data_IF_938449739971
#
_entry.id   IF_938449739971
#
_cell.length_a   1.000
_cell.length_b   1.000
_cell.length_c   1.000
_cell.angle_alpha   90.00
_cell.angle_beta   90.00
_cell.angle_gamma   90.00
#
_symmetry.space_group_name_H-M   'P 1'
#
loop_
_entity.id
_entity.type
_entity.pdbx_description
1 polymer ?
#
# COMPACT_ATOMS: atom_id res chain seq x y z
N UNK A 1 -12.11 -61.39 -12.33
CA UNK A 1 -13.25 -61.63 -11.87
C UNK A 1 -14.09 -60.52 -11.19
N UNK A 2 -15.13 -60.26 -11.72
CA UNK A 2 -16.39 -60.73 -12.18
C UNK A 2 -17.35 -60.19 -11.01
N UNK A 3 -18.63 -59.51 -11.14
CA UNK A 3 -19.85 -59.67 -11.80
C UNK A 3 -20.40 -58.68 -11.34
N UNK A 4 -21.12 -57.56 -12.77
CA UNK A 4 -21.72 -58.11 -13.04
C UNK A 4 -23.57 -57.73 -12.28
N UNK A 5 -24.18 -57.02 -12.52
CA UNK A 5 -25.91 -56.65 -13.05
C UNK A 5 -26.81 -56.40 -12.12
N UNK A 6 -27.75 -55.55 -11.95
CA UNK A 6 -28.92 -55.13 -13.09
C UNK A 6 -29.52 -54.60 -12.54
N UNK A 7 -30.00 -53.34 -13.25
CA UNK A 7 -31.80 -53.39 -14.35
C UNK A 7 -32.51 -53.74 -13.59
N UNK A 8 -33.65 -52.80 -13.31
CA UNK A 8 -34.96 -53.17 -13.21
C UNK A 8 -35.80 -51.81 -14.03
N UNK A 9 -36.43 -52.01 -14.89
CA UNK A 9 -37.23 -51.25 -15.32
C UNK A 9 -38.76 -51.57 -15.03
N UNK A 10 -39.42 -50.60 -14.76
CA UNK A 10 -41.02 -50.54 -14.99
C UNK A 10 -41.41 -49.40 -15.09
N UNK A 11 -42.04 -48.77 -16.29
CA UNK A 11 -43.30 -49.07 -16.58
C UNK A 11 -44.52 -48.59 -16.31
N UNK A 12 -44.92 -47.31 -16.95
CA UNK A 12 -46.60 -46.73 -17.57
C UNK A 12 -47.61 -46.81 -16.65
N UNK A 13 -48.31 -45.83 -16.23
CA UNK A 13 -49.59 -45.68 -16.48
C UNK A 13 -49.97 -44.18 -17.26
N UNK A 14 -50.74 -44.29 -18.29
CA UNK A 14 -51.05 -42.59 -18.37
C UNK A 14 -53.00 -42.78 -18.09
N UNK A 15 -53.15 -41.67 -17.91
CA UNK A 15 -54.37 -41.03 -17.82
C UNK A 15 -54.74 -39.67 -18.44
N UNK A 16 -55.20 -40.07 -19.45
CA UNK A 16 -56.05 -38.84 -20.10
C UNK A 16 -57.14 -38.55 -19.45
N UNK A 17 -56.91 -36.98 -19.17
CA UNK A 17 -58.45 -36.35 -19.19
C UNK A 17 -58.24 -34.71 -19.50
N UNK A 18 -59.06 -34.67 -21.06
CA UNK A 18 -59.83 -33.11 -21.36
C UNK A 18 -60.57 -32.86 -20.53
N UNK A 19 -59.92 -31.13 -20.76
CA UNK A 19 -61.52 -30.38 -19.98
C UNK A 19 -60.93 -28.98 -20.34
N UNK A 20 -60.88 -28.17 -21.20
CA UNK A 20 -61.91 -27.10 -21.24
C UNK A 20 -61.32 -25.42 -20.55
N UNK A 21 -61.04 -24.88 -22.11
CA UNK A 21 -60.15 -23.82 -22.23
C UNK A 21 -60.83 -22.49 -21.32
N UNK A 22 -59.87 -21.81 -20.64
CA UNK A 22 -60.30 -20.73 -20.31
C UNK A 22 -59.03 -19.47 -20.31
N UNK A 23 -59.21 -18.56 -21.43
CA UNK A 23 -58.43 -17.77 -21.64
C UNK A 23 -58.52 -16.93 -20.32
N UNK A 24 -57.80 -16.59 -20.22
CA UNK A 24 -57.64 -15.26 -18.97
C UNK A 24 -55.99 -14.55 -19.85
N UNK A 25 -56.02 -13.45 -20.27
CA UNK A 25 -55.24 -12.58 -20.54
C UNK A 25 -54.68 -11.64 -19.30
N UNK A 26 -53.57 -12.63 -19.21
CA UNK A 26 -52.94 -11.86 -18.00
C UNK A 26 -51.78 -11.03 -18.17
N UNK A 27 -52.18 -9.63 -17.57
CA UNK A 27 -51.79 -8.64 -17.58
C UNK A 27 -50.15 -9.11 -17.08
N UNK A 28 -49.20 -8.78 -17.65
CA UNK A 28 -47.92 -8.27 -17.42
C UNK A 28 -47.23 -7.48 -16.51
N UNK A 29 -47.27 -7.93 -15.23
CA UNK A 29 -47.05 -7.20 -14.11
C UNK A 29 -45.54 -7.04 -14.13
N UNK A 30 -45.04 -5.95 -14.68
CA UNK A 30 -43.72 -5.55 -14.58
C UNK A 30 -43.61 -5.39 -13.07
N UNK A 31 -43.07 -6.36 -12.12
CA UNK A 31 -42.63 -6.17 -10.90
C UNK A 31 -41.10 -5.07 -11.16
N UNK A 32 -41.45 -3.96 -11.12
CA UNK A 32 -40.42 -2.92 -11.52
C UNK A 32 -39.60 -3.50 -9.54
N UNK A 33 -38.46 -3.60 -9.73
CA UNK A 33 -37.53 -3.71 -8.65
C UNK A 33 -37.66 -3.21 -8.06
N UNK A 34 -38.56 -2.65 -7.08
CA UNK A 34 -37.91 -1.57 -5.81
C UNK A 34 -37.14 -2.21 -5.11
N UNK A 35 -35.98 -2.03 -5.09
CA UNK A 35 -35.22 -1.94 -3.81
C UNK A 35 -35.52 -0.96 -3.15
N UNK A 36 -36.05 -0.85 -2.41
CA UNK A 36 -35.69 0.40 -1.33
C UNK A 36 -34.62 0.89 -1.20
N UNK A 37 -33.77 1.73 -1.31
CA UNK A 37 -32.37 2.32 -0.70
C UNK A 37 -32.26 1.78 0.51
N UNK A 38 -31.35 1.20 1.23
CA UNK A 38 -30.78 0.67 2.06
C UNK A 38 -31.16 2.30 2.92
N UNK A 39 -31.66 2.14 4.23
CA UNK A 39 -31.96 2.96 5.00
C UNK A 39 -30.54 3.51 5.55
N UNK A 40 -29.65 3.23 5.63
CA UNK A 40 -28.04 3.40 6.41
C UNK A 40 -27.21 3.90 5.39
N UNK A 41 -27.44 3.59 4.25
CA UNK A 41 -26.77 4.24 2.72
C UNK A 41 -26.50 5.92 2.68
N UNK A 42 -25.74 6.61 3.23
CA UNK A 42 -25.62 8.00 3.56
C UNK A 42 -24.91 8.25 1.71
N UNK A 43 -25.83 8.88 0.78
CA UNK A 43 -25.84 9.19 -0.56
C UNK A 43 -23.93 10.13 -0.67
N UNK A 44 -23.03 9.31 -1.13
CA UNK A 44 -21.54 9.97 -1.51
C UNK A 44 -21.28 11.57 -1.51
N UNK A 45 -21.14 12.11 -1.24
CA UNK A 45 -21.24 14.01 -1.34
C UNK A 45 -20.10 13.61 -2.74
N UNK A 46 -20.55 14.93 -3.79
CA UNK A 46 -19.98 15.09 -5.10
C UNK A 46 -18.54 15.93 -5.03
N UNK A 47 -17.63 15.23 -5.38
CA UNK A 47 -16.76 15.75 -5.07
C UNK A 47 -15.78 16.96 -6.35
N UNK A 48 -17.24 17.12 -7.01
CA UNK A 48 -16.70 18.66 -8.30
C UNK A 48 -16.61 19.66 -7.53
N UNK A 49 -16.83 20.07 -6.63
CA UNK A 49 -16.04 21.08 -5.82
C UNK A 49 -14.69 21.58 -5.78
N UNK A 50 -14.65 20.04 -5.18
CA UNK A 50 -13.19 20.02 -4.69
C UNK A 50 -12.41 19.86 -5.57
N UNK A 51 -12.62 19.54 -7.06
CA UNK A 51 -11.53 18.98 -7.79
C UNK A 51 -11.67 20.59 -8.37
N UNK A 52 -12.45 21.53 -8.41
CA UNK A 52 -12.12 22.62 -8.77
C UNK A 52 -11.27 23.47 -8.33
N UNK A 53 -11.26 23.31 -6.69
CA UNK A 53 -10.03 24.10 -5.83
C UNK A 53 -8.73 23.48 -5.91
N UNK A 54 -8.56 22.16 -6.29
CA UNK A 54 -7.13 21.18 -6.68
C UNK A 54 -7.17 21.18 -7.93
N UNK A 55 -6.79 22.23 -9.10
CA UNK A 55 -6.92 21.57 -9.96
C UNK A 55 -5.41 21.13 -11.12
N UNK A 56 -5.78 19.62 -10.98
CA UNK A 56 -4.15 19.20 -11.64
C UNK A 56 -4.17 18.18 -10.50
N UNK A 57 -4.72 17.94 -9.62
CA UNK A 57 -4.54 16.84 -8.20
C UNK A 57 -5.56 15.88 -8.34
N UNK A 58 -5.33 14.74 -8.89
CA UNK A 58 -6.01 13.06 -8.56
C UNK A 58 -7.13 13.52 -7.36
N UNK A 59 -8.63 13.39 -7.61
CA UNK A 59 -9.63 13.51 -6.56
C UNK A 59 -10.43 11.93 -6.16
N UNK A 60 -10.02 11.38 -5.44
CA UNK A 60 -10.45 10.08 -5.44
C UNK A 60 -12.26 9.98 -4.94
N UNK A 61 -12.33 8.47 -5.21
CA UNK A 61 -13.96 8.56 -4.17
C UNK A 61 -13.89 8.73 -3.00
N UNK A 62 -15.36 9.62 -2.57
CA UNK A 62 -15.68 9.75 -1.10
C UNK A 62 -15.73 8.42 -0.35
N UNK A 63 -15.42 8.72 0.52
CA UNK A 63 -15.03 6.62 1.53
C UNK A 63 -15.66 7.53 2.68
N UNK A 64 -16.87 6.49 3.08
CA UNK A 64 -17.12 7.00 4.69
C UNK A 64 -16.44 6.76 5.51
N UNK A 65 -16.69 7.59 6.64
CA UNK A 65 -15.84 7.21 8.10
C UNK A 65 -16.81 7.27 9.28
N UNK A 66 -16.05 6.63 10.84
CA UNK A 66 -16.96 6.53 11.75
C UNK A 66 -17.72 7.64 12.31
N UNK A 67 -17.61 8.76 11.75
CA UNK A 67 -18.61 10.04 11.70
C UNK A 67 -19.15 10.14 10.97
N UNK A 68 -20.93 9.79 11.37
CA UNK A 68 -21.76 9.94 10.12
C UNK A 68 -21.59 11.55 9.45
N UNK A 69 -22.14 11.73 8.40
CA UNK A 69 -22.32 13.08 7.45
C UNK A 69 -20.64 13.00 7.40
N UNK A 70 -19.78 12.31 7.49
CA UNK A 70 -18.30 13.01 7.23
C UNK A 70 -17.61 12.02 6.32
N UNK A 71 -16.92 12.40 4.92
CA UNK A 71 -16.55 11.54 4.13
C UNK A 71 -14.90 11.75 4.19
N UNK A 72 -13.99 10.78 3.59
CA UNK A 72 -12.83 10.79 3.31
C UNK A 72 -12.68 10.98 1.85
N UNK A 73 -11.64 11.93 1.41
CA UNK A 73 -11.53 11.76 -0.25
C UNK A 73 -10.01 11.42 -0.30
N UNK A 74 -9.23 11.01 -0.99
CA UNK A 74 -8.24 11.00 -1.37
C UNK A 74 -7.63 11.95 -2.57
N UNK A 75 -6.50 12.74 -2.05
CA UNK A 75 -6.30 14.36 -3.17
C UNK A 75 -4.78 14.39 -3.31
N UNK A 76 -4.41 13.17 -4.48
CA UNK A 76 -2.87 13.29 -4.53
C UNK A 76 -2.35 12.14 -3.49
N UNK A 77 -1.45 12.48 -2.86
CA UNK A 77 -0.78 11.67 -1.53
C UNK A 77 -1.57 11.80 -0.51
N UNK A 78 -2.40 13.36 -0.40
CA UNK A 78 -3.14 13.47 0.84
C UNK A 78 -4.60 13.27 0.96
N UNK A 79 -5.11 13.49 2.21
CA UNK A 79 -6.47 12.94 2.60
C UNK A 79 -7.28 14.60 2.77
N UNK A 80 -8.36 14.46 2.67
CA UNK A 80 -9.37 15.73 2.81
C UNK A 80 -10.34 15.17 3.15
N UNK A 81 -11.28 16.02 4.34
CA UNK A 81 -12.83 15.49 4.79
C UNK A 81 -13.97 16.01 4.08
N UNK A 82 -14.75 15.93 3.81
CA UNK A 82 -15.83 16.54 3.16
C UNK A 82 -17.32 16.14 4.73
N UNK A 83 -18.09 17.09 4.08
CA UNK A 83 -19.15 16.83 4.32
C UNK A 83 -20.10 16.52 3.42
N UNK A 84 -21.28 16.01 4.06
CA UNK A 84 -22.54 14.94 3.36
C UNK A 84 -22.85 16.05 2.10
N UNK A 85 -22.95 16.98 2.15
CA UNK A 85 -23.33 17.94 1.23
C UNK A 85 -22.88 18.57 0.45
N UNK A 86 -21.78 18.02 0.26
CA UNK A 86 -20.05 18.57 -0.49
C UNK A 86 -19.78 20.17 -0.07
N UNK A 87 -20.27 20.95 0.93
CA UNK A 87 -19.82 22.35 0.68
C UNK A 87 -19.00 22.72 1.69
N UNK A 88 -18.66 21.64 2.59
CA UNK A 88 -17.27 22.23 3.58
C UNK A 88 -16.16 20.89 3.67
N UNK A 89 -15.12 21.37 3.69
CA UNK A 89 -14.10 20.53 3.24
C UNK A 89 -12.98 21.12 4.93
N UNK A 90 -12.36 19.76 5.06
CA UNK A 90 -11.14 20.51 5.73
C UNK A 90 -9.53 19.30 5.84
N UNK A 91 -8.31 19.76 5.86
CA UNK A 91 -7.45 18.71 5.99
C UNK A 91 -7.20 18.78 7.44
N UNK A 92 -6.44 18.00 7.85
CA UNK A 92 -6.13 16.96 9.14
C UNK A 92 -5.98 15.83 9.41
N UNK A 93 -6.00 15.44 10.83
CA UNK A 93 -5.96 14.04 10.96
C UNK A 93 -7.64 13.92 11.69
N UNK A 94 -8.29 12.94 11.72
CA UNK A 94 -9.18 12.48 12.11
C UNK A 94 -8.65 10.72 13.22
N UNK A 95 -9.10 11.54 14.53
CA UNK A 95 -8.39 11.00 15.81
C UNK A 95 -9.71 10.44 16.60
N UNK A 96 -9.32 8.62 16.74
CA UNK A 96 -11.01 8.13 17.61
C UNK A 96 -9.95 8.48 19.01
N UNK A 97 -11.07 9.13 19.76
CA UNK A 97 -10.66 9.70 20.84
C UNK A 97 -10.99 8.41 22.15
N UNK A 98 -11.51 7.89 21.90
CA UNK A 98 -11.93 6.75 23.06
C UNK A 98 -10.63 5.55 22.80
N UNK A 99 -10.18 5.39 21.23
CA UNK A 99 -9.00 4.27 21.49
C UNK A 99 -7.80 4.98 21.47
N UNK A 100 -7.40 6.57 21.07
CA UNK A 100 -6.36 7.49 20.68
C UNK A 100 -5.74 7.29 19.50
N UNK A 101 -6.59 6.04 18.85
CA UNK A 101 -5.94 5.68 16.91
C UNK A 101 -5.98 7.35 16.12
N UNK A 102 -5.12 7.34 15.52
CA UNK A 102 -5.14 8.08 14.52
C UNK A 102 -6.19 7.34 12.88
N UNK A 103 -7.11 7.42 13.11
CA UNK A 103 -7.43 7.06 11.64
C UNK A 103 -6.91 7.04 10.48
N UNK A 104 -6.84 8.50 10.11
CA UNK A 104 -6.13 9.30 8.99
C UNK A 104 -4.97 8.26 8.56
N UNK A 105 -3.98 8.28 9.81
CA UNK A 105 -2.84 7.72 9.54
C UNK A 105 -2.96 5.90 9.60
N UNK A 106 -3.82 5.45 9.93
CA UNK A 106 -3.98 3.79 9.80
C UNK A 106 -4.58 3.89 8.46
N UNK A 107 -5.23 4.68 7.80
CA UNK A 107 -5.36 4.45 6.26
C UNK A 107 -3.96 4.96 5.12
N UNK A 108 -4.09 5.70 5.80
CA UNK A 108 -1.86 5.93 4.91
C UNK A 108 -1.16 4.67 5.31
N UNK A 109 -0.82 4.00 6.08
CA UNK A 109 -0.30 2.69 6.25
C UNK A 109 -0.82 1.81 5.22
N UNK A 110 -2.26 1.64 5.31
CA UNK A 110 -2.95 0.28 4.80
C UNK A 110 -2.31 0.98 3.32
N UNK A 111 -2.34 2.26 2.52
CA UNK A 111 -2.05 3.00 1.25
C UNK A 111 -1.10 2.66 1.15
N UNK A 112 0.24 2.31 1.85
CA UNK A 112 1.52 2.28 2.13
C UNK A 112 1.69 1.12 1.47
N UNK A 113 1.28 -0.12 2.50
CA UNK A 113 1.26 -1.19 2.32
C UNK A 113 1.28 -1.59 0.82
N UNK A 114 -0.17 -1.54 0.52
CA UNK A 114 -0.82 -2.12 -0.64
C UNK A 114 0.04 -1.85 -1.94
N UNK A 115 0.82 -0.32 -1.53
CA UNK A 115 1.62 0.03 -2.79
C UNK A 115 2.93 -0.14 -3.04
N UNK A 116 3.11 -0.99 -1.52
CA UNK A 116 4.51 -1.95 -1.42
C UNK A 116 4.53 -2.90 -2.23
N UNK A 117 3.36 -3.45 -1.85
CA UNK A 117 2.87 -4.78 -2.60
C UNK A 117 2.74 -5.03 -3.97
N UNK A 118 2.47 -3.83 -4.16
CA UNK A 118 2.25 -3.90 -6.08
C UNK A 118 3.63 -3.63 -6.47
N UNK A 119 4.81 -3.09 -5.79
CA UNK A 119 5.72 -2.86 -5.87
C UNK A 119 7.26 -3.60 -6.75
N UNK A 120 8.05 -4.28 -7.57
CA UNK A 120 8.77 -5.23 -8.10
C UNK A 120 9.86 -5.33 -7.32
N UNK A 121 9.86 -6.48 -6.45
CA UNK A 121 10.42 -7.21 -5.95
C UNK A 121 11.86 -7.18 -6.59
N UNK A 122 12.13 -7.10 -8.10
CA UNK A 122 13.49 -6.97 -8.56
C UNK A 122 13.79 -5.50 -8.74
N UNK A 123 13.17 -4.53 -8.62
CA UNK A 123 13.45 -3.09 -8.20
C UNK A 123 14.12 -2.57 -6.52
N UNK A 124 13.87 -3.36 -5.74
CA UNK A 124 14.54 -3.52 -4.68
C UNK A 124 16.03 -4.17 -4.39
N UNK A 125 16.97 -3.12 -3.82
CA UNK A 125 17.96 -3.33 -3.22
C UNK A 125 17.66 -4.53 -1.94
N UNK A 126 17.59 -6.02 -1.90
CA UNK A 126 17.41 -6.32 -0.63
C UNK A 126 18.73 -6.36 0.07
N UNK A 127 18.71 -6.37 1.55
CA UNK A 127 20.11 -6.65 2.35
C UNK A 127 18.98 -7.51 3.22
N UNK A 128 19.28 -8.74 3.01
CA UNK A 128 18.42 -9.80 4.03
C UNK A 128 18.92 -9.93 5.44
N UNK A 129 17.84 -10.33 6.13
CA UNK A 129 18.63 -10.21 7.90
C UNK A 129 19.48 -11.46 7.91
N UNK A 130 20.42 -11.67 9.00
CA UNK A 130 21.13 -12.55 9.41
C UNK A 130 20.41 -13.09 9.90
N UNK A 131 20.31 -14.87 9.58
CA UNK A 131 19.29 -15.56 10.23
C UNK A 131 17.97 -15.99 10.02
N UNK A 132 17.05 -15.79 10.54
CA UNK A 132 15.55 -15.80 10.91
C UNK A 132 15.24 -14.48 10.68
N UNK A 133 14.27 -13.95 9.88
CA UNK A 133 13.64 -12.68 9.30
C UNK A 133 12.84 -12.45 9.91
N UNK A 134 12.85 -11.58 11.05
CA UNK A 134 11.85 -11.10 12.25
C UNK A 134 10.92 -9.79 11.84
N UNK A 135 11.30 -9.13 10.60
CA UNK A 135 11.04 -7.96 10.08
C UNK A 135 11.48 -7.72 9.34
N UNK A 136 10.62 -7.38 8.02
CA UNK A 136 11.54 -6.24 6.67
C UNK A 136 10.80 -5.01 6.92
N UNK A 137 11.51 -4.03 6.74
CA UNK A 137 11.70 -2.38 6.66
C UNK A 137 12.22 -1.83 4.75
N UNK A 138 11.25 -0.87 4.47
CA UNK A 138 11.46 -0.76 3.07
C UNK A 138 11.83 0.55 3.65
N UNK A 139 13.22 0.91 3.12
CA UNK A 139 13.89 2.32 3.03
C UNK A 139 13.98 3.25 1.23
N UNK A 140 13.28 4.38 1.77
CA UNK A 140 13.61 5.09 0.46
C UNK A 140 14.75 6.23 0.64
N UNK A 141 15.96 5.56 -0.08
CA UNK A 141 17.25 5.90 0.12
C UNK A 141 18.06 7.16 -1.20
N UNK A 142 18.67 7.81 -0.48
CA UNK A 142 19.75 8.97 -1.78
C UNK A 142 21.27 7.84 -1.33
N UNK A 143 21.52 7.62 -2.59
CA UNK A 143 23.29 7.34 -1.69
C UNK A 143 24.26 8.25 -1.46
N UNK A 144 24.07 9.65 -1.84
CA UNK A 144 24.64 11.52 -2.21
C UNK A 144 24.11 11.87 -0.58
N UNK A 145 23.08 10.99 0.00
CA UNK A 145 22.41 11.61 1.42
C UNK A 145 23.44 11.35 2.78
N UNK A 146 23.60 11.86 2.96
CA UNK A 146 24.55 11.77 4.48
C UNK A 146 23.95 11.35 5.48
N UNK A 147 22.68 11.24 5.71
CA UNK A 147 21.88 10.74 6.76
C UNK A 147 21.86 9.08 6.26
N UNK A 148 21.56 9.11 4.56
CA UNK A 148 21.39 7.24 4.32
C UNK A 148 22.49 6.95 4.72
N UNK A 149 23.81 7.33 4.39
CA UNK A 149 24.95 6.96 4.31
C UNK A 149 25.32 6.56 6.13
N UNK A 150 24.54 7.47 7.12
CA UNK A 150 24.89 7.04 8.66
C UNK A 150 23.81 5.60 9.01
N UNK A 151 22.54 5.90 7.62
CA UNK A 151 21.84 4.26 8.39
C UNK A 151 22.46 3.69 7.87
N UNK A 152 22.76 3.54 6.47
CA UNK A 152 23.24 1.44 6.12
C UNK A 152 24.87 1.72 6.66
N UNK A 153 25.29 2.55 7.80
CA UNK A 153 26.31 1.62 8.50
C UNK A 153 25.80 1.10 9.76
N UNK A 154 24.50 1.05 9.88
CA UNK A 154 23.87 0.92 10.79
C UNK A 154 23.02 -0.67 10.55
N UNK A 155 23.19 -0.84 9.47
CA UNK A 155 22.31 -2.12 8.45
C UNK A 155 22.87 -3.39 8.74
N UNK A 156 24.18 -3.16 9.44
CA UNK A 156 25.09 -4.77 9.67
C UNK A 156 24.03 -5.22 10.90
N UNK A 157 23.73 -4.23 12.38
CA UNK A 157 23.20 -4.50 13.40
C UNK A 157 21.64 -5.18 13.43
N UNK A 158 21.25 -3.89 12.33
CA UNK A 158 19.60 -4.26 12.00
C UNK A 158 19.60 -5.87 11.45
N UNK A 159 20.61 -6.16 10.49
CA UNK A 159 20.56 -7.46 9.95
C UNK A 159 20.84 -8.40 10.72
N UNK A 160 21.72 -8.45 11.75
CA UNK A 160 21.77 -8.90 13.06
C UNK A 160 20.78 -9.35 14.11
N UNK A 161 20.20 -8.77 14.15
CA UNK A 161 19.05 -8.13 15.12
C UNK A 161 17.29 -9.42 14.34
N UNK A 162 17.85 -9.54 12.90
CA UNK A 162 16.77 -10.20 12.19
C UNK A 162 15.97 -9.79 11.14
N UNK A 163 16.51 -7.92 11.19
CA UNK A 163 15.62 -7.14 10.17
C UNK A 163 16.14 -7.57 8.82
N UNK A 164 15.16 -7.27 7.70
CA UNK A 164 15.83 -7.17 6.06
C UNK A 164 15.33 -5.71 5.77
N UNK A 165 16.62 -5.19 5.36
CA UNK A 165 16.74 -3.94 4.52
C UNK A 165 16.04 -3.90 3.37
N UNK A 166 15.71 -3.64 2.79
CA UNK A 166 14.84 -3.35 1.62
C UNK A 166 14.56 -2.08 1.25
N UNK A 167 15.88 -1.34 -0.08
CA UNK A 167 16.28 -0.28 -0.26
C UNK A 167 15.47 0.11 -1.67
N UNK A 168 14.82 1.12 -1.40
CA UNK A 168 14.22 1.98 -2.70
C UNK A 168 14.66 3.22 -3.16
N UNK A 169 15.26 2.96 -4.45
CA UNK A 169 16.10 4.60 -5.05
C UNK A 169 15.57 5.38 -5.03
N UNK A 170 15.35 6.38 -4.19
CA UNK A 170 14.50 8.00 -4.32
C UNK A 170 15.89 9.04 -3.89
N UNK A 171 16.30 9.40 -5.41
CA UNK A 171 17.23 10.15 -5.52
C UNK A 171 16.38 11.73 -5.20
N UNK A 172 16.71 12.74 -4.42
CA UNK A 172 15.91 13.99 -3.82
C UNK A 172 16.03 14.81 -4.89
N UNK A 173 17.25 14.87 -5.86
CA UNK A 173 17.44 15.62 -7.10
C UNK A 173 16.42 15.82 -7.90
N UNK A 174 15.55 14.25 -8.10
CA UNK A 174 14.81 13.93 -9.41
C UNK A 174 15.74 13.39 -10.34
N UNK A 175 14.90 13.27 -11.80
CA UNK A 175 16.04 12.80 -13.05
C UNK A 175 16.74 14.02 -12.93
N UNK A 176 18.17 13.54 -13.40
CA UNK A 176 18.97 14.17 -13.66
C UNK A 176 20.50 14.88 -12.85
N UNK A 177 19.56 14.67 -11.56
CA UNK A 177 20.96 14.87 -10.14
C UNK A 177 21.72 14.08 -10.31
N UNK A 178 23.06 14.25 -9.12
CA UNK A 178 23.74 13.51 -9.25
C UNK A 178 23.19 12.17 -8.90
N UNK A 179 22.96 12.07 -7.50
CA UNK A 179 22.10 10.97 -7.13
C UNK A 179 21.26 10.04 -7.71
N UNK A 180 20.72 10.87 -8.83
CA UNK A 180 20.12 9.81 -9.46
C UNK A 180 21.03 9.02 -10.51
N UNK A 181 21.89 9.49 -11.45
CA UNK A 181 22.81 8.92 -11.53
C UNK A 181 24.01 7.89 -11.00
N UNK A 182 24.35 7.66 -9.90
CA UNK A 182 24.77 6.99 -9.00
C UNK A 182 23.54 6.05 -8.67
N UNK A 183 22.93 6.41 -8.05
CA UNK A 183 21.87 5.35 -7.81
C UNK A 183 21.89 4.28 -9.03
N UNK A 184 21.60 4.72 -10.20
CA UNK A 184 21.33 4.21 -11.46
C UNK A 184 22.47 3.02 -11.80
N UNK A 185 23.73 3.79 -11.02
CA UNK A 185 24.75 2.67 -11.78
C UNK A 185 25.15 1.97 -10.28
N UNK A 186 24.39 2.22 -9.00
CA UNK A 186 24.69 1.01 -7.91
C UNK A 186 23.23 -0.10 -8.63
N UNK A 187 22.33 0.27 -9.45
CA UNK A 187 21.35 -0.43 -9.51
C UNK A 187 21.70 -1.34 -10.97
N UNK A 188 22.73 -1.02 -12.02
CA UNK A 188 23.16 -1.89 -12.19
C UNK A 188 24.25 -2.32 -12.46
N UNK A 189 24.84 -2.57 -10.77
CA UNK A 189 26.11 -3.04 -10.81
C UNK A 189 25.46 -4.47 -10.37
N UNK A 190 27.10 -5.40 -11.09
CA UNK A 190 27.04 -6.91 -10.93
C UNK A 190 26.70 -7.46 -9.41
N UNK A 191 27.06 -6.16 -8.26
CA UNK A 191 26.75 -6.66 -7.40
C UNK A 191 25.87 -5.29 -6.59
N UNK A 192 24.92 -4.80 -6.46
CA UNK A 192 24.06 -3.79 -6.26
C UNK A 192 24.85 -3.31 -4.71
N UNK A 193 24.56 -4.57 -3.64
CA UNK A 193 25.01 -4.28 -2.29
C UNK A 193 26.09 -3.53 -2.07
N UNK A 194 27.28 -4.13 -3.20
CA UNK A 194 28.76 -4.27 -2.84
C UNK A 194 29.02 -2.43 -2.98
N UNK A 195 27.93 -2.16 -4.26
CA UNK A 195 28.30 -0.90 -4.96
C UNK A 195 27.11 0.04 -3.77
N UNK A 196 26.24 -0.50 -3.24
CA UNK A 196 25.67 0.87 -2.41
C UNK A 196 27.47 0.86 -1.19
N UNK A 197 27.60 -0.36 -0.77
CA UNK A 197 28.50 0.35 0.77
C UNK A 197 29.99 0.98 0.39
N UNK A 198 30.24 1.19 -1.04
CA UNK A 198 31.50 1.89 -1.91
C UNK A 198 30.75 3.08 -1.59
N UNK A 199 29.00 3.61 -2.10
CA UNK A 199 28.85 4.97 -2.46
C UNK A 199 28.59 5.83 -1.04
N UNK A 200 28.50 4.41 0.01
CA UNK A 200 27.86 5.07 1.24
C UNK A 200 29.23 5.33 2.56
N UNK A 201 30.19 4.57 1.69
CA UNK A 201 31.87 4.80 2.32
C UNK A 201 32.27 3.76 3.36
N UNK A 202 31.65 2.34 3.04
CA UNK A 202 31.62 1.46 4.04
C UNK A 202 32.54 0.31 3.46
N UNK A 203 32.91 0.64 2.12
CA UNK A 203 33.92 -0.40 1.40
C UNK A 203 34.92 0.59 1.15
N UNK A 204 36.05 -0.13 0.47
CA UNK A 204 36.81 0.84 -0.54
C UNK A 204 36.00 0.50 -1.91
N UNK A 205 36.44 1.38 -2.65
CA UNK A 205 36.37 0.78 -4.08
C UNK A 205 35.72 2.30 -5.28
N UNK A 206 35.52 1.99 -6.38
CA UNK A 206 34.91 2.90 -7.21
C UNK A 206 33.96 2.31 -7.66
N UNK A 207 32.60 3.46 -7.96
CA UNK A 207 32.05 3.21 -8.49
C UNK A 207 31.91 3.36 -9.83
N UNK A 208 31.86 2.26 -10.64
CA UNK A 208 31.74 1.81 -12.17
C UNK A 208 30.72 2.67 -12.86
N UNK A 209 31.32 4.01 -13.47
CA UNK A 209 30.46 4.75 -14.48
C UNK A 209 29.36 3.86 -14.78
N UNK A 210 28.46 3.08 -14.43
CA UNK A 210 27.54 2.71 -15.56
C UNK A 210 27.08 4.01 -16.18
N UNK A 211 27.20 4.24 -17.23
CA UNK A 211 26.02 5.14 -18.47
C UNK A 211 24.88 4.43 -18.66
N UNK A 212 24.53 4.21 -17.74
CA UNK A 212 23.59 2.44 -16.91
C UNK A 212 21.90 3.01 -17.77
N UNK A 213 22.13 2.32 -19.06
CA UNK A 213 21.07 1.83 -19.51
C UNK A 213 20.70 0.23 -19.13
N UNK A 214 21.08 -0.04 -18.26
CA UNK A 214 20.53 -1.50 -17.67
C UNK A 214 19.02 -1.65 -17.49
N UNK A 215 18.23 -2.42 -17.58
CA UNK A 215 16.64 -2.80 -16.93
C UNK A 215 16.63 -2.47 -15.80
N UNK A 216 17.58 -2.67 -15.16
CA UNK A 216 17.67 -2.55 -13.91
C UNK A 216 17.54 -1.06 -13.09
N UNK A 217 18.21 -0.17 -14.02
CA UNK A 217 18.09 1.45 -13.89
C UNK A 217 16.69 2.55 -13.97
N UNK A 218 15.70 1.10 -14.18
CA UNK A 218 14.06 2.53 -14.58
C UNK A 218 13.65 1.71 -13.00
N UNK A 219 14.37 0.83 -11.80
CA UNK A 219 14.03 1.02 -10.94
C UNK A 219 13.96 2.12 -9.93
N UNK A 220 14.86 2.73 -10.67
CA UNK A 220 15.29 4.19 -10.03
C UNK A 220 13.81 5.03 -10.08
N UNK A 221 13.37 5.55 -11.66
CA UNK A 221 12.45 6.01 -11.68
C UNK A 221 10.92 5.73 -11.31
N UNK A 222 10.85 4.46 -10.93
CA UNK A 222 10.09 3.18 -10.15
C UNK A 222 9.96 3.83 -8.93
N UNK A 223 10.93 4.14 -8.00
CA UNK A 223 11.33 4.53 -6.87
C UNK A 223 10.88 5.73 -6.71
N UNK A 224 10.98 6.68 -7.33
CA UNK A 224 10.29 7.95 -7.64
C UNK A 224 9.08 7.98 -7.17
N UNK A 225 8.30 7.35 -8.70
CA UNK A 225 6.69 7.24 -8.61
C UNK A 225 6.35 6.73 -7.10
N UNK A 226 6.66 6.03 -6.95
CA UNK A 226 6.42 5.34 -5.67
C UNK A 226 6.36 6.06 -4.54
N UNK A 227 7.52 7.00 -4.33
CA UNK A 227 7.42 7.76 -3.21
C UNK A 227 6.87 9.03 -3.01
N UNK A 228 6.42 9.47 -4.43
CA UNK A 228 5.49 10.54 -4.35
C UNK A 228 3.94 9.77 -4.36
N UNK A 229 3.76 8.48 -4.51
CA UNK A 229 2.21 8.29 -4.67
C UNK A 229 2.15 7.68 -2.73
N UNK A 230 3.21 7.60 -2.29
CA UNK A 230 2.87 7.16 -1.19
C UNK A 230 3.49 8.36 0.18
N UNK A 231 3.89 9.24 -0.22
CA UNK A 231 4.18 10.73 0.62
C UNK A 231 5.46 11.01 0.75
N UNK A 232 6.26 10.06 -0.06
CA UNK A 232 7.87 10.34 0.71
C UNK A 232 8.39 11.84 0.00
N UNK A 233 8.67 12.37 1.21
CA UNK A 233 9.26 13.94 1.04
C UNK A 233 10.67 14.27 1.37
N UNK A 234 11.16 13.00 1.80
CA UNK A 234 12.87 13.22 2.15
C UNK A 234 13.64 11.84 2.57
N UNK A 235 15.31 11.81 2.36
CA UNK A 235 15.65 10.71 2.58
C UNK A 235 16.74 10.67 3.60
N UNK A 236 16.51 10.06 4.77
CA UNK A 236 16.20 8.06 4.22
C UNK A 236 14.40 8.51 4.85
N UNK A 237 13.31 7.91 4.29
CA UNK A 237 12.35 7.65 4.58
C UNK A 237 12.21 6.14 5.35
N UNK A 238 12.08 5.62 6.23
CA UNK A 238 11.69 4.04 6.63
C UNK A 238 10.09 3.72 6.48
N UNK A 239 9.60 2.92 5.92
CA UNK A 239 8.63 2.34 6.20
C UNK A 239 8.21 0.79 7.03
N UNK A 240 7.50 0.74 7.97
CA UNK A 240 7.16 -0.15 9.60
C UNK A 240 6.96 -1.29 8.34
N UNK A 241 6.77 -2.73 8.83
CA UNK A 241 5.95 -3.80 8.94
C UNK A 241 4.34 -3.18 9.02
N UNK A 242 3.88 -2.51 9.82
CA UNK A 242 2.52 -1.47 9.80
C UNK A 242 2.00 -0.96 9.07
N UNK A 243 3.16 -0.55 7.80
CA UNK A 243 3.15 0.58 6.81
C UNK A 243 2.92 2.20 7.46
N UNK A 244 4.26 2.22 8.77
CA UNK A 244 4.32 3.50 9.42
C UNK A 244 5.42 3.49 8.98
N UNK A 245 5.44 5.11 8.25
CA UNK A 245 6.62 6.11 7.98
C UNK A 245 7.26 6.65 8.72
N UNK A 246 8.40 6.66 8.62
CA UNK A 246 9.44 7.07 9.62
C UNK A 246 10.75 8.32 9.17
N UNK A 247 10.07 9.05 8.56
CA UNK A 247 11.02 10.16 7.93
C UNK A 247 12.45 10.44 8.71
N UNK A 248 13.27 10.19 8.16
CA UNK A 248 14.82 10.90 8.50
C UNK A 248 15.25 9.98 9.28
N UNK A 249 16.73 9.93 9.42
CA UNK A 249 17.62 8.84 9.86
C UNK A 249 16.88 8.73 11.27
N UNK A 250 16.88 7.32 12.01
CA UNK A 250 17.13 6.39 13.22
C UNK A 250 17.92 6.08 13.81
N UNK A 251 18.68 6.05 14.69
CA UNK A 251 19.76 4.44 15.09
C UNK A 251 19.08 3.28 15.17
N UNK A 252 20.12 2.31 15.04
CA UNK A 252 19.44 1.62 14.99
C UNK A 252 19.10 0.75 16.30
N UNK A 253 19.62 0.69 17.85
CA UNK A 253 18.75 0.41 18.75
C UNK A 253 17.50 1.04 19.01
N UNK A 254 17.38 2.29 18.76
CA UNK A 254 16.15 3.08 18.44
C UNK A 254 14.93 2.13 17.63
N UNK A 255 15.37 1.90 16.48
CA UNK A 255 14.86 1.19 15.43
C UNK A 255 13.98 -0.06 15.94
N UNK A 256 15.02 -0.74 16.29
CA UNK A 256 14.66 -2.00 17.24
C UNK A 256 13.40 -1.98 17.99
N UNK A 257 13.82 -1.21 19.19
CA UNK A 257 12.39 -0.76 19.72
C UNK A 257 11.44 -0.31 18.91
N UNK A 258 11.08 0.87 18.42
CA UNK A 258 10.22 1.00 17.56
C UNK A 258 9.25 -0.34 16.99
N UNK A 259 10.25 -1.30 15.89
CA UNK A 259 9.81 -2.37 15.82
C UNK A 259 8.93 -3.47 16.51
N UNK A 260 9.40 -3.44 17.87
CA UNK A 260 9.00 -4.44 18.86
C UNK A 260 7.37 -3.96 19.10
N UNK A 261 7.49 -2.59 19.69
CA UNK A 261 6.31 -1.76 19.49
C UNK A 261 5.04 -1.93 18.44
N UNK A 262 5.49 -1.99 17.47
CA UNK A 262 4.95 -1.85 15.73
C UNK A 262 4.41 -3.93 15.98
N UNK A 263 5.05 -4.72 16.24
CA UNK A 263 4.68 -5.84 16.44
C UNK A 263 3.09 -6.12 17.68
N UNK A 264 3.43 -5.16 18.54
CA UNK A 264 2.63 -5.56 19.50
C UNK A 264 1.28 -4.54 18.99
N UNK A 265 1.54 -3.70 18.04
CA UNK A 265 0.29 -3.04 17.77
C UNK A 265 -0.41 -3.65 16.74
N UNK A 266 0.04 -4.38 15.70
CA UNK A 266 -0.26 -4.94 14.55
C UNK A 266 -0.63 -6.26 15.28
N UNK A 267 -0.80 -6.83 16.42
CA UNK A 267 -1.01 -8.45 16.58
C UNK A 267 -2.68 -8.17 16.90
N UNK A 268 -3.35 -9.43 16.34
CA UNK A 268 -4.83 -8.74 15.99
C UNK A 268 -4.82 -9.52 17.38
N UNK A 269 -6.16 -8.60 17.88
CA UNK A 269 -6.01 -9.08 19.33
C UNK A 269 -5.42 -7.87 20.46
N UNK A 270 -4.86 -6.86 20.23
CA UNK A 270 -4.18 -5.70 21.29
C UNK A 270 -4.76 -5.05 21.34
N UNK A 271 -5.93 -4.87 22.10
CA UNK A 271 -7.06 -4.01 22.35
C UNK A 271 -5.82 -3.40 23.78
N UNK A 272 -5.30 -2.27 23.52
CA UNK A 272 -4.66 -1.67 24.82
C UNK A 272 -6.08 -1.16 25.68
N UNK A 273 -5.48 -2.19 26.55
CA UNK A 273 -6.62 -1.73 27.84
C UNK A 273 -5.99 -0.44 28.33
N UNK A 274 -6.92 0.64 28.84
CA UNK A 274 -6.84 1.63 29.63
C UNK A 274 -5.95 1.48 30.86
#
# INVERSE_FOLDING_TARGET
MGSIVKNSRSASVALAAAALGVTLTGAAAVEADRSAPDPGAQALPSTARLQRLVPGAAVGQPQPTPVEGLFRVRVGDSYVYVTADGRHAFTGDLLDLDTGQNLTEARRNGDRLAALEEFSDDALLVLPAKGEERARIYVFTDSTCPYCQKLHREVPALRDAGVTVAYIAFPRGGPGGPGYRELRSIWCADDPAAAFDVAAGTAEGELADAGADCAAAQAVDAGLELGAKVGVRGTPTMVLPSGAALPGYMEAARLLQRLRLDDVLSAPGSEVKP
#
